data_IF_749459971284
#
_entry.id   IF_749459971284
#
_cell.length_a   1.000
_cell.length_b   1.000
_cell.length_c   1.000
_cell.angle_alpha   90.00
_cell.angle_beta   90.00
_cell.angle_gamma   90.00
#
_symmetry.space_group_name_H-M   'P 1'
#
loop_
_entity.id
_entity.type
_entity.pdbx_description
1 polymer ?
#
# COMPACT_ATOMS: atom_id res chain seq x y z
N UNK A 1 -4.48 -11.18 -14.41
CA UNK A 1 -4.36 -10.45 -13.42
C UNK A 1 -2.97 -9.61 -13.53
N UNK A 2 -3.34 -8.53 -13.23
CA UNK A 2 -2.05 -7.97 -13.11
C UNK A 2 -1.16 -7.82 -11.78
N UNK A 3 -1.78 -8.50 -10.97
CA UNK A 3 -1.70 -8.93 -9.31
C UNK A 3 -1.07 -10.47 -8.98
N UNK A 4 -0.09 -10.83 -8.45
CA UNK A 4 0.27 -12.17 -8.76
C UNK A 4 0.05 -12.44 -6.70
N UNK A 5 -0.82 -13.32 -6.58
CA UNK A 5 -1.39 -13.44 -5.31
C UNK A 5 -0.66 -12.76 -3.81
N UNK A 6 0.81 -13.53 -4.41
CA UNK A 6 2.17 -13.16 -3.27
C UNK A 6 1.95 -11.63 -3.32
N UNK A 7 2.19 -10.44 -4.05
CA UNK A 7 2.32 -9.18 -4.55
C UNK A 7 0.82 -9.12 -3.35
N UNK A 8 -0.28 -8.92 -3.73
CA UNK A 8 -1.44 -9.51 -2.74
C UNK A 8 -1.15 -9.33 -1.16
N UNK A 9 -1.35 -10.94 -0.81
CA UNK A 9 -0.48 -11.02 0.25
C UNK A 9 0.51 -10.23 1.13
N UNK A 10 1.53 -9.87 0.44
CA UNK A 10 2.46 -8.83 1.16
C UNK A 10 1.75 -7.75 1.34
N UNK A 11 1.11 -7.07 0.05
CA UNK A 11 0.49 -5.65 0.31
C UNK A 11 -0.61 -5.93 1.85
N UNK A 12 -1.31 -6.65 1.86
CA UNK A 12 -2.01 -6.89 2.90
C UNK A 12 -1.40 -6.77 4.41
N UNK A 13 -0.28 -7.69 4.56
CA UNK A 13 0.49 -7.72 5.29
C UNK A 13 1.26 -6.36 6.11
N UNK A 14 2.19 -5.66 4.74
CA UNK A 14 3.06 -5.35 5.43
C UNK A 14 1.93 -3.56 5.58
N UNK A 15 0.78 -3.37 4.56
CA UNK A 15 -0.10 -2.20 4.76
C UNK A 15 -0.94 -2.46 6.30
N UNK A 16 -1.51 -3.26 6.77
CA UNK A 16 -1.84 -4.03 8.00
C UNK A 16 -0.79 -3.48 8.91
N UNK A 17 0.03 -3.71 8.95
CA UNK A 17 1.37 -4.01 10.31
C UNK A 17 1.51 -2.42 10.29
N UNK A 18 1.50 -1.47 8.98
CA UNK A 18 1.72 -0.16 8.87
C UNK A 18 0.74 0.82 9.99
N UNK A 19 -1.04 0.16 9.35
CA UNK A 19 -1.52 0.89 10.18
C UNK A 19 -2.17 0.72 11.37
N UNK A 20 -1.60 -0.64 11.69
CA UNK A 20 -1.42 -1.44 13.27
C UNK A 20 -0.62 -0.44 14.10
N UNK A 21 0.28 -0.02 13.85
CA UNK A 21 1.98 0.58 13.93
C UNK A 21 1.15 1.71 14.75
N UNK A 22 0.53 2.84 13.58
CA UNK A 22 0.25 4.19 13.75
C UNK A 22 -1.05 4.42 14.51
N UNK A 23 -2.09 3.06 15.35
CA UNK A 23 -2.73 2.98 15.86
C UNK A 23 -2.13 2.79 17.26
N UNK A 24 -1.63 1.55 17.12
CA UNK A 24 -0.80 1.28 18.48
C UNK A 24 -0.24 2.49 19.22
N UNK A 25 0.74 2.95 18.60
CA UNK A 25 1.83 3.73 19.07
C UNK A 25 1.64 5.04 18.52
N UNK A 26 1.54 5.79 17.38
CA UNK A 26 1.50 6.50 16.79
C UNK A 26 0.11 7.86 17.62
N UNK A 27 -1.08 7.07 17.67
CA UNK A 27 -1.71 7.61 18.70
C UNK A 27 -1.74 7.99 19.75
N UNK A 28 -0.86 7.02 20.77
CA UNK A 28 -0.51 7.12 21.97
C UNK A 28 0.20 8.32 21.97
N UNK A 29 1.65 8.32 20.98
CA UNK A 29 2.58 8.99 21.48
C UNK A 29 2.19 10.55 21.06
N UNK A 30 1.44 10.87 20.08
CA UNK A 30 1.05 11.99 19.55
C UNK A 30 0.03 12.87 21.17
N UNK A 31 -0.70 11.59 21.41
CA UNK A 31 -2.02 11.87 22.82
C UNK A 31 -0.80 12.22 23.99
N UNK A 32 -0.05 11.85 23.97
CA UNK A 32 1.53 11.81 25.06
C UNK A 32 1.65 13.68 24.87
N UNK A 33 2.46 13.79 23.43
CA UNK A 33 3.25 14.79 23.32
C UNK A 33 2.22 15.70 23.41
N UNK A 34 0.81 15.95 23.01
CA UNK A 34 -0.02 16.74 22.85
C UNK A 34 0.09 17.58 24.58
N UNK A 35 -0.63 16.74 25.32
CA UNK A 35 -0.89 16.79 26.84
C UNK A 35 0.72 17.26 27.50
N UNK A 36 1.69 16.48 27.04
CA UNK A 36 3.20 17.08 27.46
C UNK A 36 3.08 19.00 27.30
N UNK A 37 3.13 18.75 26.19
CA UNK A 37 3.14 20.51 25.84
C UNK A 37 1.99 20.97 26.12
N UNK A 38 1.04 20.82 26.20
CA UNK A 38 -0.13 21.60 27.21
C UNK A 38 -0.05 21.93 28.48
N UNK A 39 0.47 20.42 29.50
CA UNK A 39 0.34 20.62 30.47
C UNK A 39 1.87 21.53 30.77
N UNK A 40 2.86 21.51 30.01
CA UNK A 40 4.37 22.19 30.55
C UNK A 40 3.89 23.75 29.98
N UNK A 41 3.22 24.02 28.85
CA UNK A 41 2.46 25.23 28.53
C UNK A 41 1.96 26.25 29.68
N UNK A 42 0.83 25.47 30.09
CA UNK A 42 0.09 25.81 31.45
C UNK A 42 1.11 25.91 32.58
N UNK A 43 1.72 25.02 32.73
CA UNK A 43 2.73 25.19 34.08
C UNK A 43 3.96 26.28 34.20
N UNK A 44 4.30 26.50 32.64
CA UNK A 44 5.04 27.47 32.12
C UNK A 44 4.50 29.33 32.58
N UNK A 45 3.38 29.14 32.00
CA UNK A 45 2.36 30.32 32.11
C UNK A 45 1.76 30.66 33.76
N UNK A 46 1.74 29.27 34.17
CA UNK A 46 1.42 29.83 36.02
C UNK A 46 2.56 30.52 37.03
N UNK A 47 3.75 29.81 36.12
CA UNK A 47 4.87 30.26 37.11
C UNK A 47 5.44 31.79 37.12
N UNK A 48 5.41 32.27 35.76
CA UNK A 48 5.45 33.51 35.59
C UNK A 48 4.69 33.49 34.07
N UNK A 49 3.81 34.26 33.94
CA UNK A 49 3.10 34.27 32.67
C UNK A 49 3.54 35.15 31.68
N UNK A 50 5.02 36.00 31.78
CA UNK A 50 5.95 36.53 30.89
C UNK A 50 6.32 35.99 29.84
N UNK A 51 7.39 34.99 31.14
CA UNK A 51 8.18 33.79 30.42
C UNK A 51 7.48 32.45 29.93
N UNK A 52 6.27 32.48 30.91
CA UNK A 52 5.61 31.12 29.76
C UNK A 52 5.15 31.74 28.62
N UNK A 53 4.59 32.64 28.64
CA UNK A 53 4.67 33.48 26.51
C UNK A 53 5.35 33.25 26.09
N UNK A 54 6.67 33.95 26.42
CA UNK A 54 7.80 33.86 25.50
C UNK A 54 7.89 32.55 24.77
N UNK A 55 7.93 31.22 26.12
CA UNK A 55 8.40 30.68 25.54
C UNK A 55 7.13 29.72 24.71
N UNK A 56 5.72 29.68 24.59
CA UNK A 56 4.60 28.45 24.02
C UNK A 56 4.42 29.40 22.84
N UNK A 57 4.79 30.84 23.25
CA UNK A 57 3.98 31.36 21.71
C UNK A 57 4.55 31.14 20.13
N UNK A 58 5.93 30.75 20.45
CA UNK A 58 6.65 30.21 19.06
C UNK A 58 6.57 28.91 18.97
N UNK A 59 5.91 27.64 19.80
CA UNK A 59 5.63 26.57 19.56
C UNK A 59 4.95 26.07 18.41
N UNK A 60 3.66 26.44 17.97
CA UNK A 60 2.28 26.67 16.91
C UNK A 60 3.66 26.80 15.66
N UNK A 61 4.27 28.46 15.33
CA UNK A 61 5.11 28.31 14.64
C UNK A 61 6.07 27.01 14.02
N UNK A 62 6.99 26.73 15.11
CA UNK A 62 7.88 25.27 15.03
C UNK A 62 6.80 23.94 14.07
N UNK A 63 5.76 23.80 14.91
CA UNK A 63 4.62 22.62 14.41
C UNK A 63 4.30 23.15 12.93
N UNK A 64 3.93 24.33 12.77
CA UNK A 64 3.50 24.40 11.46
C UNK A 64 4.44 23.92 10.75
N UNK A 65 6.06 24.89 10.80
CA UNK A 65 7.21 24.55 9.82
C UNK A 65 7.72 22.99 10.02
N UNK A 66 7.40 22.26 10.53
CA UNK A 66 7.27 21.19 10.83
C UNK A 66 6.32 20.31 9.78
N UNK A 67 5.67 20.35 9.39
CA UNK A 67 4.70 20.45 8.70
C UNK A 67 4.53 20.35 7.66
N UNK A 68 4.64 22.13 7.25
CA UNK A 68 5.32 22.08 6.03
C UNK A 68 6.50 21.53 4.87
N UNK A 69 7.59 21.42 6.05
CA UNK A 69 8.73 20.51 6.02
C UNK A 69 8.24 19.29 5.28
N UNK A 70 7.84 18.43 5.95
CA UNK A 70 6.97 17.09 6.21
C UNK A 70 6.46 16.85 4.58
N UNK A 71 5.88 17.83 4.01
CA UNK A 71 5.10 17.73 2.89
C UNK A 71 6.19 18.01 1.65
N UNK A 72 7.08 18.71 1.94
CA UNK A 72 8.09 18.26 0.95
C UNK A 72 9.04 17.60 1.10
N UNK A 73 9.73 16.77 2.12
CA UNK A 73 10.16 15.91 1.94
C UNK A 73 9.71 14.60 1.59
N UNK A 74 8.34 14.34 1.83
CA UNK A 74 7.34 13.17 1.22
C UNK A 74 7.80 13.30 -0.51
N UNK A 75 7.55 14.89 -0.89
CA UNK A 75 7.72 14.97 -2.41
C UNK A 75 8.81 14.60 -2.94
N UNK A 76 9.93 14.96 -2.02
CA UNK A 76 11.25 14.56 -2.55
C UNK A 76 11.49 12.76 -2.08
N UNK A 77 11.22 12.35 -1.25
CA UNK A 77 11.24 10.62 -0.99
C UNK A 77 10.85 10.09 -2.17
N UNK A 78 9.61 10.35 -2.72
CA UNK A 78 8.84 10.03 -3.38
C UNK A 78 9.54 9.87 -5.05
N UNK A 79 10.32 10.96 -5.35
CA UNK A 79 10.89 10.69 -6.31
C UNK A 79 11.86 10.54 -6.34
N UNK A 80 12.96 10.03 -4.95
CA UNK A 80 14.25 9.25 -4.54
C UNK A 80 13.88 7.97 -4.75
N UNK A 81 12.55 7.53 -4.15
CA UNK A 81 12.45 6.33 -4.63
C UNK A 81 11.74 5.76 -5.98
N UNK A 82 11.62 6.26 -6.85
CA UNK A 82 11.10 6.02 -7.93
C UNK A 82 12.63 6.39 -8.96
N UNK A 83 13.59 6.44 -8.56
CA UNK A 83 14.93 7.07 -9.12
C UNK A 83 15.35 5.56 -8.60
N UNK A 84 15.63 5.34 -7.59
CA UNK A 84 15.95 4.27 -6.76
C UNK A 84 15.79 2.91 -7.58
N UNK A 85 13.83 2.79 -7.78
CA UNK A 85 13.51 1.64 -8.10
C UNK A 85 13.91 1.42 -9.67
N UNK A 86 14.26 2.39 -10.56
CA UNK A 86 14.69 2.21 -11.43
C UNK A 86 16.04 1.54 -12.02
N UNK A 87 17.16 2.03 -10.49
CA UNK A 87 18.32 1.89 -10.48
C UNK A 87 18.29 0.24 -10.24
N UNK A 88 17.49 -0.46 -9.05
CA UNK A 88 17.22 -1.55 -9.16
C UNK A 88 16.84 -2.55 -9.81
N UNK A 89 15.75 -2.02 -10.87
CA UNK A 89 15.19 -2.24 -11.74
C UNK A 89 16.24 -2.78 -12.89
N UNK A 90 17.15 -2.21 -13.47
CA UNK A 90 18.59 -2.44 -14.20
C UNK A 90 19.26 -3.50 -13.50
N UNK A 91 19.34 -3.69 -12.54
CA UNK A 91 19.86 -5.02 -11.84
C UNK A 91 19.67 -6.17 -11.84
N UNK A 92 17.64 -6.29 -11.74
CA UNK A 92 17.07 -7.19 -11.78
C UNK A 92 17.08 -7.73 -13.44
N UNK A 93 17.06 -7.02 -13.86
CA UNK A 93 17.58 -7.48 -15.27
C UNK A 93 18.88 -7.97 -16.07
N UNK A 94 19.71 -7.28 -15.55
CA UNK A 94 21.12 -7.86 -15.74
C UNK A 94 21.87 -8.43 -15.38
N UNK A 95 21.25 -9.05 -13.65
CA UNK A 95 22.11 -10.04 -12.97
C UNK A 95 21.28 -11.40 -13.53
N UNK A 96 20.42 -11.90 -14.21
CA UNK A 96 20.04 -13.15 -14.70
C UNK A 96 19.94 -13.09 -16.15
N UNK A 97 20.40 -12.04 -16.80
CA UNK A 97 21.16 -12.00 -18.20
C UNK A 97 22.34 -12.11 -18.62
N UNK A 98 23.21 -12.31 -17.12
CA UNK A 98 24.23 -11.67 -17.57
C UNK A 98 25.22 -13.07 -18.67
N UNK A 99 24.68 -14.10 -18.46
CA UNK A 99 24.84 -15.02 -19.65
C UNK A 99 24.95 -14.26 -21.02
N UNK A 100 24.11 -13.72 -21.60
CA UNK A 100 24.05 -13.11 -22.70
C UNK A 100 24.34 -11.39 -22.50
N UNK A 101 25.12 -10.81 -21.67
CA UNK A 101 26.02 -9.75 -21.60
C UNK A 101 27.30 -10.24 -21.82
N UNK A 102 27.71 -11.68 -21.61
CA UNK A 102 29.20 -12.16 -21.48
C UNK A 102 29.15 -12.67 -23.07
N UNK A 103 28.19 -13.13 -23.80
CA UNK A 103 28.04 -13.77 -25.46
C UNK A 103 28.10 -12.66 -26.28
N UNK A 104 27.60 -11.62 -25.54
CA UNK A 104 27.51 -10.38 -26.67
C UNK A 104 28.50 -9.25 -26.85
N UNK A 105 29.47 -9.49 -25.34
CA UNK A 105 30.34 -8.67 -25.10
C UNK A 105 30.18 -7.51 -24.79
N UNK A 106 29.24 -7.75 -23.81
CA UNK A 106 28.26 -6.05 -23.70
C UNK A 106 28.10 -5.71 -22.70
N UNK A 107 29.22 -5.63 -21.45
CA UNK A 107 29.34 -5.27 -20.37
C UNK A 107 29.48 -3.83 -20.01
N UNK A 108 30.72 -3.37 -20.76
CA UNK A 108 31.45 -2.02 -20.75
C UNK A 108 29.06 -1.26 -21.01
N UNK A 109 28.52 -1.63 -22.05
CA UNK A 109 27.01 -1.08 -22.21
C UNK A 109 26.56 -1.01 -20.91
N UNK A 110 26.19 -2.34 -19.65
CA UNK A 110 24.91 -2.58 -19.40
C UNK A 110 26.00 -1.84 -18.02
N UNK A 111 27.59 -1.29 -17.76
CA UNK A 111 27.95 -0.67 -16.62
C UNK A 111 27.65 0.86 -16.69
N UNK A 112 27.44 1.34 -18.16
CA UNK A 112 27.37 2.43 -18.29
C UNK A 112 26.04 3.08 -17.71
N UNK A 113 24.80 2.32 -18.23
CA UNK A 113 23.73 2.01 -17.69
C UNK A 113 23.26 1.79 -16.81
N UNK A 114 24.21 1.18 -15.89
CA UNK A 114 23.76 1.56 -14.43
C UNK A 114 24.47 2.80 -13.77
N UNK A 115 25.35 2.93 -14.05
CA UNK A 115 26.35 4.58 -13.66
C UNK A 115 25.09 5.54 -14.02
N UNK A 116 24.92 5.54 -14.98
CA UNK A 116 23.82 6.60 -15.61
C UNK A 116 22.26 7.07 -14.40
N UNK A 117 22.40 5.67 -14.31
CA UNK A 117 20.80 5.30 -13.17
C UNK A 117 21.31 5.97 -11.64
N UNK A 118 22.41 5.32 -11.86
CA UNK A 118 23.02 5.59 -10.23
C UNK A 118 23.32 7.38 -9.81
N UNK A 119 24.08 7.40 -10.72
CA UNK A 119 23.93 8.93 -11.16
C UNK A 119 22.25 9.88 -10.56
N UNK A 120 22.06 9.49 -11.41
CA UNK A 120 20.26 10.33 -11.41
C UNK A 120 19.49 9.67 -10.30
N UNK A 121 19.81 8.65 -9.29
CA UNK A 121 19.75 8.75 -8.13
C UNK A 121 20.45 8.69 -7.04
N UNK A 122 21.65 9.07 -7.07
CA UNK A 122 22.27 9.98 -6.74
C UNK A 122 22.26 11.25 -5.93
N UNK A 123 21.57 12.21 -6.83
CA UNK A 123 21.36 13.59 -7.39
C UNK A 123 20.02 13.48 -6.71
N UNK A 124 18.97 12.90 -6.32
CA UNK A 124 17.62 13.00 -6.07
C UNK A 124 18.26 12.41 -3.94
N UNK A 125 19.37 11.61 -3.93
CA UNK A 125 19.26 11.95 -2.67
C UNK A 125 20.05 12.76 -2.39
N UNK A 126 21.09 13.82 -2.85
CA UNK A 126 21.70 14.98 -2.40
C UNK A 126 20.28 16.03 -2.29
N UNK A 127 19.04 16.14 -3.10
CA UNK A 127 18.50 17.03 -2.32
C UNK A 127 17.66 16.60 -1.64
N UNK A 128 17.11 15.56 -1.36
CA UNK A 128 16.56 15.03 -0.12
C UNK A 128 17.69 15.42 1.11
N UNK A 129 18.74 15.24 1.11
CA UNK A 129 19.77 15.32 2.24
C UNK A 129 19.82 16.67 2.27
N UNK A 130 20.19 17.60 1.38
CA UNK A 130 19.86 19.22 1.41
C UNK A 130 18.89 19.66 1.85
N UNK A 131 17.99 19.43 1.50
CA UNK A 131 16.55 19.85 2.02
C UNK A 131 16.63 19.89 4.06
N UNK A 132 16.70 18.47 4.55
CA UNK A 132 17.07 17.58 5.58
C UNK A 132 17.99 18.49 6.54
N UNK A 133 19.44 18.81 5.97
CA UNK A 133 20.31 19.49 6.39
C UNK A 133 19.90 20.95 6.66
N UNK A 134 19.56 21.45 5.76
CA UNK A 134 19.08 22.91 6.00
C UNK A 134 18.06 22.99 6.96
N UNK A 135 17.42 22.13 6.78
CA UNK A 135 15.67 22.63 7.93
C UNK A 135 16.09 22.35 9.12
N UNK A 136 16.60 20.92 9.75
CA UNK A 136 16.73 21.23 11.13
C UNK A 136 17.55 21.94 12.16
N UNK A 137 18.94 22.42 11.22
CA UNK A 137 19.66 23.59 12.00
C UNK A 137 19.50 24.57 12.25
N UNK A 138 17.63 25.27 11.32
CA UNK A 138 17.48 26.50 11.62
C UNK A 138 16.10 26.30 12.45
N UNK A 139 15.72 25.07 12.33
CA UNK A 139 14.68 24.57 13.76
C UNK A 139 15.23 24.49 14.86
N UNK A 140 15.95 24.47 14.98
CA UNK A 140 16.99 23.74 16.52
C UNK A 140 17.67 25.20 17.02
N UNK A 141 17.82 26.07 16.03
CA UNK A 141 18.93 27.22 16.53
C UNK A 141 17.23 28.42 16.63
N UNK A 142 16.31 28.23 15.73
CA UNK A 142 15.27 28.72 16.49
C UNK A 142 14.19 28.40 17.53
N UNK A 143 14.42 27.23 18.26
CA UNK A 143 14.03 26.43 19.66
C UNK A 143 15.33 27.37 20.62
N UNK A 144 16.51 27.27 20.32
CA UNK A 144 17.43 27.65 20.83
C UNK A 144 17.67 28.89 21.32
N UNK A 145 17.22 30.01 20.18
CA UNK A 145 16.54 30.94 20.17
C UNK A 145 15.54 31.46 21.22
N UNK A 146 15.33 30.86 21.36
CA UNK A 146 13.79 30.99 22.08
C UNK A 146 13.88 30.82 23.43
N UNK A 147 14.89 29.69 24.07
CA UNK A 147 15.17 29.48 25.16
C UNK A 147 16.02 31.00 25.49
N UNK A 148 17.30 31.09 25.11
CA UNK A 148 17.72 32.56 25.28
C UNK A 148 17.39 33.47 25.82
N UNK A 149 16.48 33.60 24.11
CA UNK A 149 15.42 34.97 25.26
C UNK A 149 14.73 34.78 26.20
N UNK A 150 14.21 33.86 26.51
CA UNK A 150 13.94 33.56 27.99
C UNK A 150 14.35 33.67 29.16
N UNK A 151 16.32 33.56 28.83
CA UNK A 151 17.19 33.91 29.86
C UNK A 151 17.35 35.06 29.75
N UNK A 152 17.36 35.59 28.55
CA UNK A 152 17.96 37.39 28.49
C UNK A 152 16.61 38.17 29.29
N UNK A 153 15.37 37.85 29.57
CA UNK A 153 14.41 38.28 30.22
C UNK A 153 14.03 37.75 31.53
N UNK A 154 14.51 36.42 31.82
CA UNK A 154 14.58 36.57 33.26
C UNK A 154 15.45 36.25 34.66
N UNK A 155 16.86 36.58 33.78
CA UNK A 155 18.15 36.94 34.38
C UNK A 155 18.21 38.13 35.24
N UNK A 156 17.76 38.98 34.79
CA UNK A 156 17.49 40.74 34.84
C UNK A 156 16.48 41.06 36.18
N UNK A 157 15.77 39.82 35.83
CA UNK A 157 14.55 40.00 36.71
C UNK A 157 14.77 38.86 38.24
N UNK A 158 15.97 38.23 38.09
CA UNK A 158 16.47 37.54 39.80
C UNK A 158 17.24 38.35 40.08
N UNK A 159 18.00 39.10 39.47
CA UNK A 159 18.72 40.06 40.29
C UNK A 159 18.12 41.16 41.01
N UNK A 160 16.64 41.90 40.53
CA UNK A 160 15.87 42.74 40.86
C UNK A 160 15.88 42.97 41.89
N UNK A 161 15.69 44.33 42.96
CA UNK A 161 15.52 43.87 44.19
C UNK A 161 14.07 44.04 44.55
N UNK A 162 13.12 44.62 43.83
CA UNK A 162 11.78 44.54 43.71
C UNK A 162 11.01 43.25 43.48
N UNK A 163 11.45 42.29 43.53
CA UNK A 163 11.36 40.67 43.71
C UNK A 163 10.45 40.26 42.88
N UNK A 164 11.11 40.01 41.25
CA UNK A 164 10.81 39.94 40.18
C UNK A 164 11.03 38.52 39.73
N UNK A 165 11.49 37.95 40.46
CA UNK A 165 12.09 36.23 39.76
C UNK A 165 12.05 35.40 41.11
N UNK A 166 12.07 34.35 41.79
CA UNK A 166 12.70 33.63 42.45
C UNK A 166 14.04 32.55 42.20
N UNK A 167 14.50 32.55 42.67
CA UNK A 167 15.88 31.34 42.32
C UNK A 167 14.62 30.33 41.93
N UNK A 168 13.94 29.35 42.48
CA UNK A 168 13.21 28.35 42.48
C UNK A 168 12.51 28.93 41.58
N UNK A 169 11.81 29.69 41.22
CA UNK A 169 11.06 29.25 39.84
C UNK A 169 11.54 29.63 39.02
N UNK A 170 13.13 30.45 38.83
CA UNK A 170 13.88 30.15 37.53
C UNK A 170 14.44 29.09 37.23
N UNK A 171 14.95 28.39 38.01
CA UNK A 171 15.36 26.90 38.38
C UNK A 171 14.61 25.68 37.62
N UNK A 172 12.98 26.35 37.62
CA UNK A 172 11.82 25.11 37.31
C UNK A 172 12.01 25.52 35.75
N UNK A 173 11.74 26.89 35.56
CA UNK A 173 12.11 27.00 33.79
C UNK A 173 13.04 27.02 33.26
N UNK A 174 14.48 26.30 34.12
CA UNK A 174 15.38 25.73 33.63
C UNK A 174 15.11 24.36 32.92
N UNK A 175 14.51 23.60 33.79
CA UNK A 175 14.42 22.16 33.78
C UNK A 175 12.95 22.02 32.51
N UNK A 176 11.67 22.58 32.82
CA UNK A 176 10.93 22.67 31.75
C UNK A 176 10.83 22.78 30.42
N UNK A 177 12.37 23.95 30.41
CA UNK A 177 12.48 23.91 29.23
C UNK A 177 13.13 23.38 28.23
N UNK A 178 13.97 22.25 28.92
CA UNK A 178 14.31 21.28 28.34
C UNK A 178 13.55 19.76 27.85
N UNK A 179 12.37 19.91 28.38
CA UNK A 179 11.80 18.97 28.36
C UNK A 179 10.71 19.44 26.89
N UNK A 180 10.63 20.17 26.41
CA UNK A 180 10.02 21.31 25.25
C UNK A 180 10.22 20.15 23.91
N UNK A 181 11.30 20.08 23.81
CA UNK A 181 11.97 19.52 22.54
C UNK A 181 11.55 18.26 22.16
N UNK A 182 11.76 17.19 22.90
CA UNK A 182 10.99 15.90 22.91
C UNK A 182 9.47 15.87 22.39
N UNK A 183 8.78 16.59 22.93
CA UNK A 183 7.26 16.38 22.24
C UNK A 183 7.49 16.74 20.97
N UNK A 184 8.04 18.32 20.46
CA UNK A 184 8.20 18.60 19.20
C UNK A 184 8.64 17.40 18.10
N UNK A 185 9.41 16.86 18.69
CA UNK A 185 9.86 15.87 17.66
C UNK A 185 9.11 14.88 17.51
N UNK A 186 8.87 14.14 18.42
CA UNK A 186 7.54 13.39 18.26
C UNK A 186 6.33 13.62 17.51
N UNK A 187 5.25 14.89 17.68
CA UNK A 187 4.56 14.83 16.63
C UNK A 187 5.13 15.33 15.34
N UNK A 188 6.16 15.88 14.98
CA UNK A 188 7.20 15.83 13.38
C UNK A 188 6.83 14.26 13.39
N UNK A 189 7.66 13.22 14.17
CA UNK A 189 7.76 11.65 13.66
C UNK A 189 6.19 11.06 13.46
N UNK A 190 5.64 11.35 13.97
CA UNK A 190 3.99 11.00 13.79
C UNK A 190 3.33 11.23 13.03
N UNK A 191 3.59 12.82 12.69
CA UNK A 191 2.98 13.02 11.25
C UNK A 191 3.41 12.25 10.19
N UNK A 192 4.69 12.02 10.05
CA UNK A 192 5.13 11.07 8.79
C UNK A 192 4.47 9.85 8.65
N UNK A 193 4.15 9.20 10.00
CA UNK A 193 3.87 7.74 10.06
C UNK A 193 2.10 7.84 9.90
N UNK A 194 1.42 8.71 10.03
CA UNK A 194 0.29 9.05 9.51
C UNK A 194 -0.48 9.14 8.30
N UNK A 195 1.07 9.60 7.73
CA UNK A 195 0.70 10.07 5.96
C UNK A 195 1.08 8.56 5.78
N UNK A 196 2.11 7.44 6.00
CA UNK A 196 2.11 5.84 5.55
C UNK A 196 0.81 5.49 5.67
N UNK A 197 0.40 5.33 6.86
CA UNK A 197 -0.90 5.20 7.50
C UNK A 197 -2.21 4.79 6.67
N UNK A 198 -2.34 6.45 6.33
CA UNK A 198 -3.02 6.93 5.45
C UNK A 198 -3.22 6.18 4.08
N UNK A 199 -2.21 6.70 3.45
CA UNK A 199 -1.76 5.61 2.33
C UNK A 199 -1.76 4.17 2.52
N UNK A 200 -1.39 3.49 3.22
CA UNK A 200 -1.36 2.02 3.63
C UNK A 200 -3.11 1.44 3.31
N UNK A 201 -3.88 2.40 4.47
CA UNK A 201 -5.06 1.92 4.66
C UNK A 201 -6.38 2.19 3.51
N UNK A 202 -5.56 3.45 2.21
CA UNK A 202 -6.21 3.60 0.56
C UNK A 202 -6.37 2.35 -0.26
N UNK A 203 -5.20 1.57 0.16
CA UNK A 203 -4.61 0.94 -1.00
C UNK A 203 -5.27 -0.80 -0.02
N UNK A 204 -5.53 -0.89 1.10
CA UNK A 204 -6.58 -2.30 2.15
C UNK A 204 -8.17 -2.08 1.51
N UNK A 205 -8.27 -0.76 1.62
CA UNK A 205 -9.93 -0.52 1.39
C UNK A 205 -10.38 -0.98 -0.26
N UNK A 206 -8.85 -0.60 -1.24
CA UNK A 206 -9.15 -0.54 -2.49
C UNK A 206 -9.65 -1.93 -2.58
N UNK A 207 -8.72 -2.61 -2.00
CA UNK A 207 -8.77 -4.29 -2.01
C UNK A 207 -10.24 -4.75 -1.28
N UNK A 208 -10.29 -4.36 -0.54
CA UNK A 208 -11.46 -4.35 0.25
C UNK A 208 -13.42 -4.47 -0.55
N UNK A 209 -12.88 -3.10 -1.16
CA UNK A 209 -13.94 -2.67 -1.85
C UNK A 209 -14.15 -3.10 -3.18
N UNK A 210 -13.38 -4.10 -3.41
CA UNK A 210 -13.04 -4.65 -5.14
C UNK A 210 -14.12 -5.26 -5.44
N UNK A 211 -15.00 -5.02 -6.10
CA UNK A 211 -16.16 -6.10 -6.40
C UNK A 211 -15.94 -7.51 -7.40
N UNK A 212 -16.37 -8.52 -6.87
CA UNK A 212 -15.58 -9.83 -8.16
C UNK A 212 -16.65 -9.21 -8.92
N UNK A 213 -16.25 -9.77 -10.36
CA UNK A 213 -16.62 -9.16 -11.92
C UNK A 213 -17.26 -9.83 -11.71
N UNK A 214 -17.42 -11.78 -12.10
CA UNK A 214 -18.72 -12.14 -11.95
C UNK A 214 -19.35 -12.70 -10.47
N UNK A 215 -20.83 -12.13 -10.49
CA UNK A 215 -21.09 -11.91 -9.33
C UNK A 215 -22.73 -13.19 -9.71
N UNK A 216 -23.19 -14.07 -8.96
CA UNK A 216 -24.42 -14.52 -8.97
C UNK A 216 -25.58 -13.63 -9.26
N UNK A 217 -26.56 -14.32 -10.20
CA UNK A 217 -27.73 -13.18 -10.00
C UNK A 217 -28.43 -13.28 -8.87
N UNK A 218 -29.04 -12.37 -7.97
CA UNK A 218 -29.70 -12.59 -6.84
C UNK A 218 -30.70 -13.80 -6.99
N UNK A 219 -31.70 -13.75 -8.26
CA UNK A 219 -32.59 -14.76 -8.29
C UNK A 219 -31.84 -15.91 -9.82
N UNK A 220 -31.13 -16.47 -9.37
CA UNK A 220 -30.67 -17.01 -10.42
C UNK A 220 -30.76 -18.57 -10.03
N UNK A 221 -31.25 -19.16 -11.58
CA UNK A 221 -31.85 -20.34 -11.83
C UNK A 221 -30.79 -21.53 -11.46
N UNK A 222 -31.47 -22.26 -10.68
CA UNK A 222 -31.10 -23.54 -10.08
C UNK A 222 -31.03 -24.69 -11.17
N UNK A 223 -30.55 -25.32 -12.25
CA UNK A 223 -30.70 -26.46 -13.15
C UNK A 223 -30.33 -27.73 -12.21
N UNK A 224 -31.43 -28.69 -11.60
CA UNK A 224 -31.70 -29.69 -10.45
C UNK A 224 -30.85 -31.10 -11.10
N UNK A 225 -31.27 -31.22 -12.60
CA UNK A 225 -30.63 -32.32 -13.34
C UNK A 225 -29.74 -31.67 -14.74
N UNK A 226 -28.51 -31.49 -14.14
CA UNK A 226 -27.62 -31.01 -15.50
C UNK A 226 -27.57 -32.12 -16.26
N UNK A 227 -28.07 -32.08 -17.92
CA UNK A 227 -27.74 -33.05 -18.92
C UNK A 227 -26.41 -32.90 -19.39
N UNK A 228 -25.69 -31.82 -19.47
CA UNK A 228 -24.49 -31.23 -19.98
C UNK A 228 -24.38 -30.56 -21.76
N UNK A 229 -25.76 -30.80 -22.29
CA UNK A 229 -25.65 -29.94 -23.37
C UNK A 229 -25.06 -28.76 -22.94
N UNK A 230 -23.90 -28.41 -24.32
CA UNK A 230 -23.31 -27.10 -24.13
C UNK A 230 -23.37 -26.04 -25.33
N UNK A 231 -23.80 -25.10 -25.53
CA UNK A 231 -24.01 -24.63 -27.19
C UNK A 231 -23.30 -22.89 -26.91
N UNK A 232 -22.91 -22.95 -27.97
CA UNK A 232 -21.87 -21.49 -27.97
C UNK A 232 -22.40 -20.83 -29.14
N UNK A 233 -22.70 -19.61 -29.10
CA UNK A 233 -23.55 -18.68 -30.02
C UNK A 233 -22.76 -17.40 -30.20
N UNK A 234 -22.13 -17.28 -31.38
CA UNK A 234 -21.26 -16.15 -31.77
C UNK A 234 -20.53 -15.65 -30.58
N UNK A 235 -20.18 -16.20 -29.79
CA UNK A 235 -19.29 -15.99 -28.87
C UNK A 235 -18.31 -15.53 -28.89
N UNK A 236 -17.95 -13.68 -28.66
CA UNK A 236 -16.31 -13.26 -28.53
C UNK A 236 -16.01 -12.61 -27.32
N UNK A 237 -14.54 -12.68 -27.20
CA UNK A 237 -14.30 -12.60 -25.81
C UNK A 237 -13.27 -12.42 -26.48
N UNK A 238 -12.40 -11.25 -25.13
CA UNK A 238 -10.90 -10.84 -25.18
C UNK A 238 -11.31 -10.63 -22.85
N UNK A 239 -9.60 -11.17 -22.82
CA UNK A 239 -9.44 -10.68 -21.42
C UNK A 239 -9.27 -8.79 -20.87
N UNK A 240 -8.68 -8.09 -21.74
CA UNK A 240 -8.68 -6.53 -21.61
C UNK A 240 -9.47 -6.08 -22.33
N UNK A 241 -10.52 -6.49 -23.43
CA UNK A 241 -11.40 -5.92 -24.28
C UNK A 241 -10.46 -4.93 -25.07
N UNK A 242 -9.16 -5.15 -25.44
CA UNK A 242 -8.35 -4.86 -26.53
C UNK A 242 -8.62 -5.64 -27.63
N UNK A 243 -8.08 -7.04 -27.43
CA UNK A 243 -7.52 -8.08 -27.92
C UNK A 243 -8.05 -9.39 -28.14
N UNK A 244 -9.45 -9.59 -29.22
CA UNK A 244 -10.54 -10.54 -29.64
C UNK A 244 -9.39 -11.59 -29.52
N UNK A 245 -9.67 -12.59 -28.35
CA UNK A 245 -9.09 -14.29 -28.33
C UNK A 245 -9.99 -14.94 -28.88
N UNK A 246 -11.47 -15.10 -28.48
CA UNK A 246 -13.12 -15.50 -29.54
C UNK A 246 -13.28 -14.33 -30.67
N UNK A 247 -13.78 -15.13 -31.33
CA UNK A 247 -13.95 -13.97 -32.80
C UNK A 247 -14.97 -14.73 -33.20
N UNK A 248 -16.31 -15.15 -32.58
CA UNK A 248 -17.60 -15.42 -33.23
C UNK A 248 -17.54 -17.20 -33.05
N UNK A 249 -17.14 -17.78 -32.32
CA UNK A 249 -17.10 -19.21 -31.70
C UNK A 249 -18.65 -19.62 -31.87
N UNK A 250 -19.20 -20.36 -32.81
CA UNK A 250 -20.35 -21.28 -32.43
C UNK A 250 -19.94 -22.83 -32.28
N UNK A 251 -20.46 -23.59 -31.26
CA UNK A 251 -20.37 -24.87 -31.21
C UNK A 251 -21.43 -25.43 -30.16
N UNK A 252 -22.04 -26.49 -30.55
CA UNK A 252 -22.84 -27.18 -29.50
C UNK A 252 -22.11 -28.84 -29.14
N UNK A 253 -21.96 -29.01 -28.28
CA UNK A 253 -21.99 -30.42 -27.55
C UNK A 253 -23.24 -31.04 -26.52
N UNK A 254 -23.23 -32.21 -27.60
CA UNK A 254 -24.53 -32.83 -27.15
C UNK A 254 -24.39 -33.40 -25.37
N UNK A 255 -25.35 -34.00 -24.93
CA UNK A 255 -25.27 -34.52 -23.80
C UNK A 255 -24.48 -36.32 -23.91
N UNK A 256 -23.66 -36.13 -23.01
CA UNK A 256 -22.46 -37.17 -23.01
C UNK A 256 -21.39 -37.68 -24.16
N UNK A 257 -21.11 -36.22 -25.00
CA UNK A 257 -20.53 -36.26 -25.96
C UNK A 257 -19.45 -35.88 -25.31
N UNK A 258 -17.89 -36.96 -26.21
CA UNK A 258 -16.36 -36.27 -25.98
C UNK A 258 -16.06 -35.66 -26.69
N UNK A 259 -15.76 -34.27 -26.86
CA UNK A 259 -15.19 -33.44 -27.68
C UNK A 259 -13.71 -33.02 -27.39
N UNK A 260 -13.29 -32.54 -28.51
CA UNK A 260 -11.22 -32.79 -28.63
C UNK A 260 -11.61 -31.19 -28.89
N UNK A 261 -11.05 -30.23 -28.30
CA UNK A 261 -10.47 -28.76 -29.02
C UNK A 261 -8.86 -29.18 -29.19
N UNK A 262 -8.73 -28.56 -30.44
CA UNK A 262 -7.54 -28.59 -31.33
C UNK A 262 -7.37 -27.56 -31.80
N UNK A 263 -5.91 -26.91 -32.16
CA UNK A 263 -5.69 -26.09 -32.26
C UNK A 263 -3.95 -25.37 -31.82
N UNK A 264 -3.76 -24.19 -32.09
CA UNK A 264 -2.22 -23.78 -32.18
C UNK A 264 -1.90 -23.11 -30.54
N UNK A 265 -1.13 -23.07 -29.99
CA UNK A 265 -0.77 -22.53 -28.85
C UNK A 265 -1.49 -20.78 -29.08
N UNK A 266 -2.60 -20.38 -27.71
CA UNK A 266 -3.76 -18.91 -27.75
C UNK A 266 -4.31 -19.27 -29.05
N UNK A 267 -5.13 -20.06 -29.51
CA UNK A 267 -5.86 -20.21 -30.11
C UNK A 267 -7.60 -20.30 -29.34
N UNK A 268 -7.51 -19.83 -28.17
CA UNK A 268 -8.43 -20.14 -27.51
C UNK A 268 -9.04 -21.05 -26.69
N UNK A 269 -8.92 -22.03 -26.64
CA UNK A 269 -9.27 -23.67 -25.94
C UNK A 269 -9.02 -23.59 -24.66
N UNK A 270 -8.39 -23.12 -23.87
CA UNK A 270 -8.48 -22.98 -22.08
C UNK A 270 -9.32 -21.87 -21.76
N UNK A 271 -9.63 -20.74 -23.23
CA UNK A 271 -10.83 -19.52 -22.88
C UNK A 271 -12.04 -20.02 -22.84
N UNK A 272 -12.09 -21.47 -23.91
CA UNK A 272 -13.84 -21.60 -24.03
C UNK A 272 -13.96 -22.45 -22.94
N UNK A 273 -12.88 -23.27 -22.12
CA UNK A 273 -12.65 -24.46 -20.59
C UNK A 273 -13.37 -22.90 -19.75
N UNK A 274 -12.74 -22.54 -19.43
CA UNK A 274 -12.64 -21.25 -18.60
C UNK A 274 -14.39 -20.06 -18.60
N UNK A 275 -14.72 -20.27 -20.10
CA UNK A 275 -15.91 -19.41 -20.03
C UNK A 275 -17.11 -20.54 -19.91
N UNK A 276 -16.67 -21.89 -20.35
CA UNK A 276 -17.76 -23.47 -19.57
C UNK A 276 -17.70 -22.96 -18.09
N UNK A 277 -17.30 -23.08 -17.19
CA UNK A 277 -16.59 -22.56 -15.56
C UNK A 277 -17.31 -21.30 -15.21
N UNK A 278 -17.30 -20.55 -16.12
CA UNK A 278 -17.97 -18.99 -15.90
C UNK A 278 -16.72 -18.24 -15.00
N UNK A 279 -15.81 -18.41 -15.17
CA UNK A 279 -14.48 -18.02 -14.94
C UNK A 279 -14.67 -15.95 -15.54
N UNK A 280 -14.71 -16.28 -16.74
CA UNK A 280 -15.44 -14.59 -17.23
C UNK A 280 -16.99 -14.60 -17.66
N UNK A 281 -17.71 -13.81 -17.91
CA UNK A 281 -18.81 -13.64 -18.86
C UNK A 281 -18.31 -13.13 -20.66
N UNK A 282 -18.82 -13.70 -21.43
CA UNK A 282 -18.31 -13.54 -22.72
C UNK A 282 -18.66 -11.64 -22.94
N UNK A 283 -18.44 -11.27 -23.75
CA UNK A 283 -17.87 -10.21 -24.60
C UNK A 283 -19.57 -9.73 -25.13
N UNK A 284 -19.71 -10.80 -26.20
CA UNK A 284 -21.03 -10.37 -27.06
C UNK A 284 -21.36 -12.28 -27.09
N UNK A 285 -21.97 -12.35 -27.43
CA UNK A 285 -22.72 -13.92 -28.37
C UNK A 285 -23.52 -14.17 -26.48
N UNK A 286 -23.55 -15.66 -26.77
CA UNK A 286 -24.11 -16.43 -25.38
C UNK A 286 -23.41 -18.03 -25.18
N UNK A 287 -23.22 -18.35 -23.89
CA UNK A 287 -23.37 -19.52 -23.66
C UNK A 287 -24.54 -20.45 -22.70
N UNK A 288 -25.34 -21.04 -23.89
CA UNK A 288 -25.91 -22.24 -22.96
C UNK A 288 -25.68 -23.50 -22.05
N UNK A 289 -26.10 -23.64 -21.12
CA UNK A 289 -26.29 -24.84 -20.71
C UNK A 289 -27.23 -25.65 -20.75
N UNK A 290 -27.66 -26.73 -21.14
CA UNK A 290 -29.15 -27.70 -21.41
C UNK A 290 -30.15 -26.73 -21.59
N UNK A 291 -29.77 -25.51 -22.75
CA UNK A 291 -30.82 -24.57 -23.07
C UNK A 291 -31.08 -22.81 -22.34
N UNK A 292 -29.96 -23.07 -21.30
CA UNK A 292 -30.40 -21.81 -20.49
C UNK A 292 -29.12 -20.87 -20.19
N UNK A 293 -28.72 -19.60 -20.35
CA UNK A 293 -27.95 -19.13 -20.74
C UNK A 293 -27.07 -18.95 -19.49
N UNK A 294 -25.37 -19.75 -19.25
CA UNK A 294 -25.12 -19.54 -18.03
C UNK A 294 -24.88 -18.02 -17.02
N UNK A 295 -25.28 -16.96 -17.47
CA UNK A 295 -25.49 -15.70 -16.92
C UNK A 295 -26.62 -16.07 -16.06
N UNK A 296 -27.32 -16.48 -16.12
CA UNK A 296 -28.80 -16.98 -15.35
C UNK A 296 -28.92 -17.82 -14.42
N UNK A 297 -27.92 -18.37 -14.25
CA UNK A 297 -27.28 -19.86 -13.66
C UNK A 297 -26.95 -19.17 -11.88
N UNK A 298 -27.61 -19.72 -11.21
CA UNK A 298 -26.64 -19.60 -9.52
C UNK A 298 -25.60 -20.42 -10.00
N UNK A 299 -24.41 -19.60 -9.45
CA UNK A 299 -23.11 -19.64 -9.69
C UNK A 299 -22.16 -20.76 -8.96
N UNK A 300 -23.06 -21.12 -7.41
CA UNK A 300 -22.53 -21.69 -6.43
C UNK A 300 -22.92 -23.38 -7.13
N UNK A 301 -24.46 -23.57 -7.21
CA UNK A 301 -24.64 -24.86 -7.71
C UNK A 301 -24.52 -25.68 -9.00
N UNK A 302 -24.28 -24.09 -10.10
CA UNK A 302 -23.66 -24.80 -11.14
C UNK A 302 -22.12 -25.52 -11.22
N UNK A 303 -21.69 -24.62 -10.63
CA UNK A 303 -20.20 -24.98 -10.06
C UNK A 303 -20.02 -26.58 -9.57
N UNK A 304 -20.71 -26.40 -8.61
CA UNK A 304 -20.76 -28.04 -7.80
C UNK A 304 -21.18 -28.98 -8.72
N UNK A 305 -22.07 -29.17 -9.83
CA UNK A 305 -21.75 -29.94 -11.01
C UNK A 305 -21.08 -29.82 -12.05
N UNK A 306 -19.96 -29.16 -12.04
CA UNK A 306 -18.61 -29.13 -13.14
C UNK A 306 -17.45 -29.68 -12.01
N UNK A 307 -16.82 -30.44 -12.92
CA UNK A 307 -15.61 -31.62 -12.64
C UNK A 307 -14.63 -30.65 -13.70
N UNK A 308 -13.37 -30.18 -13.16
CA UNK A 308 -11.94 -29.76 -13.48
C UNK A 308 -10.89 -29.85 -13.09
N UNK A 309 -10.16 -30.47 -14.25
CA UNK A 309 -8.90 -31.09 -14.16
C UNK A 309 -7.86 -29.66 -14.39
N UNK A 310 -6.72 -29.27 -13.90
CA UNK A 310 -5.90 -28.30 -14.55
C UNK A 310 -4.64 -28.85 -14.83
N UNK A 311 -3.73 -28.49 -16.02
CA UNK A 311 -2.60 -28.88 -16.81
C UNK A 311 -1.87 -28.76 -15.30
N UNK A 312 -1.55 -27.59 -14.60
CA UNK A 312 -0.42 -27.99 -13.71
C UNK A 312 -1.71 -27.88 -12.18
N UNK A 313 -1.57 -29.25 -11.80
CA UNK A 313 -2.34 -29.60 -10.28
C UNK A 313 -1.83 -28.60 -9.47
N UNK A 314 -2.64 -28.39 -8.26
CA UNK A 314 -2.16 -27.50 -7.09
C UNK A 314 -3.00 -28.96 -5.88
N UNK A 315 -2.02 -28.67 -5.30
CA UNK A 315 -2.36 -29.42 -3.99
C UNK A 315 -2.18 -28.33 -2.64
N UNK A 316 -3.48 -28.18 -1.87
CA UNK A 316 -3.48 -27.42 -0.65
C UNK A 316 -2.75 -27.90 0.50
N UNK A 317 -2.54 -27.23 1.36
CA UNK A 317 -1.96 -27.82 2.34
C UNK A 317 -3.03 -28.52 3.38
N UNK A 318 -2.62 -29.50 3.45
CA UNK A 318 -3.39 -30.75 4.55
C UNK A 318 -3.15 -32.12 4.11
N UNK A 319 -4.10 -32.76 4.31
CA UNK A 319 -4.22 -34.47 4.28
C UNK A 319 -4.85 -34.65 2.49
N UNK A 320 -4.03 -35.92 2.19
CA UNK A 320 -4.66 -36.54 0.56
C UNK A 320 -6.05 -36.48 0.97
N UNK A 321 -6.84 -37.07 1.70
CA UNK A 321 -8.34 -36.77 2.28
C UNK A 321 -8.80 -35.85 1.94
N UNK A 322 -8.08 -34.88 2.30
CA UNK A 322 -9.03 -33.19 2.34
C UNK A 322 -8.59 -32.54 0.92
N UNK A 323 -7.57 -33.11 0.20
CA UNK A 323 -7.40 -32.75 -1.00
C UNK A 323 -8.02 -32.87 -2.00
N UNK A 324 -8.75 -34.52 -1.86
CA UNK A 324 -9.68 -35.57 -3.10
C UNK A 324 -11.03 -34.99 -2.37
N UNK A 325 -10.99 -34.81 -1.31
CA UNK A 325 -12.79 -34.27 -0.82
C UNK A 325 -13.20 -32.56 -1.35
N UNK A 326 -11.94 -31.89 -1.52
CA UNK A 326 -11.93 -30.72 -1.93
C UNK A 326 -13.45 -29.92 -2.17
N UNK A 327 -14.13 -30.58 -2.95
CA UNK A 327 -14.70 -29.99 -3.66
C UNK A 327 -16.52 -30.65 -2.68
N UNK A 328 -16.31 -31.38 -2.28
CA UNK A 328 -17.86 -32.56 -1.47
C UNK A 328 -17.99 -31.97 -0.03
N UNK A 329 -18.97 -31.69 -0.16
CA UNK A 329 -19.73 -31.40 1.51
C UNK A 329 -20.20 -32.70 2.21
N UNK A 330 -19.49 -32.72 3.36
CA UNK A 330 -19.97 -33.90 4.33
C UNK A 330 -19.48 -35.51 3.78
N UNK A 331 -17.93 -35.56 3.58
CA UNK A 331 -17.29 -36.62 3.19
C UNK A 331 -16.68 -37.61 4.60
N UNK A 332 -17.69 -38.48 4.67
CA UNK A 332 -17.21 -39.65 5.98
C UNK A 332 -15.81 -40.42 5.85
#
# INVERSE_FOLDING_TARGET
SKNSSGSLISRVSSDTDRIWDFIAFGVTEVTIAILTLTGLSSMLIMLDWKLGLVMTLPVPLFLWAIFMHGERMQMLFTKCFRKWSKLTSILSDTIPGMQVVKAFSKHEHEVAKFNRANEGALDQFYEVHEAWTRFWPILMLGIHATMMMTWCLAVPRLFSVDGGLSAGTFVSFLLYMTMFSAPIEIIGQMARMMNRAVSSAHRVFEILDSRAKIISPKNGEVLKDIKGEIVFKDVRFSYDGLRPILKGVSFKIKEGEMIGLVGSSGGGKSTITKLITRFYDVGSGEVLIDGKNIKNLELSAYRKSVGMVLQEPYLFQGTILENIAYGLENVD
#
